data_IF_701119578415
#
_entry.id   IF_701119578415
#
_cell.length_a   1.000
_cell.length_b   1.000
_cell.length_c   1.000
_cell.angle_alpha   90.00
_cell.angle_beta   90.00
_cell.angle_gamma   90.00
#
_symmetry.space_group_name_H-M   'P 1'
#
loop_
_entity.id
_entity.type
_entity.pdbx_description
1 polymer ?
#
# COMPACT_ATOMS: atom_id res chain seq x y z
N UNK A 1 -29.24 -8.00 -20.83
CA UNK A 1 -28.34 -8.36 -19.32
C UNK A 1 -27.15 -8.30 -19.58
N UNK A 2 -26.27 -8.43 -20.99
CA UNK A 2 -24.94 -8.66 -20.63
C UNK A 2 -24.51 -7.16 -20.61
N UNK A 3 -25.05 -5.85 -21.40
CA UNK A 3 -24.56 -4.71 -21.09
C UNK A 3 -24.12 -4.17 -19.58
N UNK A 4 -25.71 -5.03 -18.80
CA UNK A 4 -25.63 -4.49 -17.48
C UNK A 4 -24.31 -5.14 -16.81
N UNK A 5 -23.88 -6.29 -17.29
CA UNK A 5 -22.62 -7.20 -16.04
C UNK A 5 -21.78 -6.27 -16.43
N UNK A 6 -21.34 -5.78 -18.00
CA UNK A 6 -20.06 -5.24 -18.58
C UNK A 6 -19.99 -3.70 -17.65
N UNK A 7 -20.98 -3.39 -17.57
CA UNK A 7 -21.06 -1.67 -17.24
C UNK A 7 -20.70 -1.87 -15.53
N UNK A 8 -21.20 -2.83 -14.72
CA UNK A 8 -20.64 -3.28 -13.69
C UNK A 8 -18.76 -3.64 -14.02
N UNK A 9 -18.55 -4.65 -14.28
CA UNK A 9 -17.42 -4.96 -14.29
C UNK A 9 -16.00 -3.73 -15.29
N UNK A 10 -17.16 -2.88 -15.73
CA UNK A 10 -16.29 -1.73 -16.39
C UNK A 10 -16.23 -0.59 -14.98
N UNK A 11 -16.90 -0.78 -14.32
CA UNK A 11 -16.54 0.61 -13.19
C UNK A 11 -15.82 -0.66 -12.58
N UNK A 12 -15.78 -1.62 -11.90
CA UNK A 12 -14.89 -2.19 -10.64
C UNK A 12 -13.39 -1.68 -11.49
N UNK A 13 -12.95 -1.68 -13.04
CA UNK A 13 -11.95 -1.90 -13.56
C UNK A 13 -11.39 -0.15 -13.13
N UNK A 14 -11.97 0.90 -13.58
CA UNK A 14 -12.07 1.90 -13.10
C UNK A 14 -11.69 2.23 -11.57
N UNK A 15 -12.53 1.86 -10.59
CA UNK A 15 -12.40 1.69 -9.18
C UNK A 15 -11.02 1.67 -8.62
N UNK A 16 -10.34 0.49 -9.32
CA UNK A 16 -8.93 -0.11 -8.80
C UNK A 16 -8.27 1.51 -9.27
N UNK A 17 -8.47 2.18 -10.56
CA UNK A 17 -7.67 2.91 -10.95
C UNK A 17 -7.18 3.98 -9.73
N UNK A 18 -7.63 4.70 -8.89
CA UNK A 18 -7.55 5.69 -7.52
C UNK A 18 -6.73 4.74 -6.55
N UNK A 19 -6.58 3.81 -6.11
CA UNK A 19 -5.24 3.19 -5.59
C UNK A 19 -4.41 3.10 -6.69
N UNK A 20 -4.10 2.37 -7.44
CA UNK A 20 -3.22 2.52 -8.42
C UNK A 20 -1.83 3.69 -8.72
N UNK A 21 -2.77 5.03 -8.71
CA UNK A 21 -1.85 5.85 -8.90
C UNK A 21 -0.74 6.63 -7.71
N UNK A 22 -1.11 5.55 -6.65
CA UNK A 22 -0.07 5.83 -5.53
C UNK A 22 0.72 4.83 -5.75
N UNK A 23 0.67 3.73 -6.42
CA UNK A 23 1.98 3.21 -6.16
C UNK A 23 3.15 3.47 -7.10
N UNK A 24 3.76 4.26 -8.08
CA UNK A 24 4.36 4.50 -8.74
C UNK A 24 5.53 5.68 -7.52
N UNK A 25 4.58 6.39 -6.42
CA UNK A 25 5.34 7.50 -5.76
C UNK A 25 5.74 6.10 -4.80
N UNK A 26 5.23 5.22 -4.19
CA UNK A 26 5.77 4.37 -3.21
C UNK A 26 6.94 3.48 -4.00
N UNK A 27 7.06 3.07 -5.13
CA UNK A 27 8.04 2.46 -5.76
C UNK A 27 9.08 3.07 -6.04
N UNK A 28 9.34 5.01 -5.92
CA UNK A 28 10.16 5.26 -6.11
C UNK A 28 10.72 5.14 -4.89
N UNK A 29 9.91 5.59 -4.04
CA UNK A 29 10.66 5.85 -2.66
C UNK A 29 11.67 5.14 -1.81
N UNK A 30 10.50 3.87 -2.36
CA UNK A 30 11.26 2.76 -1.60
C UNK A 30 12.19 2.10 -2.46
N UNK A 31 12.56 1.85 -3.75
CA UNK A 31 13.35 1.96 -4.44
C UNK A 31 14.46 2.69 -4.12
N UNK A 32 14.28 4.30 -4.72
CA UNK A 32 15.64 4.73 -4.29
C UNK A 32 15.83 4.58 -2.79
N UNK A 33 15.11 4.62 -1.84
CA UNK A 33 15.54 4.36 -0.34
C UNK A 33 16.52 3.38 -0.22
N UNK A 34 15.88 1.97 -0.65
CA UNK A 34 16.49 0.62 -0.48
C UNK A 34 18.00 0.29 -1.41
N UNK A 35 18.00 1.58 -2.16
CA UNK A 35 18.85 0.60 -2.85
C UNK A 35 20.34 1.57 -2.72
N UNK A 36 19.98 2.76 -1.98
CA UNK A 36 20.99 3.62 -1.60
C UNK A 36 21.27 3.41 -0.03
N UNK A 37 20.34 2.36 0.67
CA UNK A 37 20.75 2.19 2.24
C UNK A 37 21.32 1.00 2.37
N UNK A 38 21.55 0.12 1.33
CA UNK A 38 21.89 -1.76 1.11
C UNK A 38 23.51 -1.55 1.23
N UNK A 39 23.95 -2.10 2.60
CA UNK A 39 25.50 -2.25 2.71
C UNK A 39 26.51 -2.34 1.40
N UNK A 40 25.79 -3.78 0.94
CA UNK A 40 26.72 -4.08 -0.40
C UNK A 40 26.94 -2.95 -1.46
N UNK A 41 25.68 -2.21 -1.61
CA UNK A 41 25.74 -1.19 -2.75
C UNK A 41 26.84 -0.46 -1.64
N UNK A 42 26.46 0.48 -0.81
CA UNK A 42 27.20 1.72 0.04
C UNK A 42 28.92 0.94 -0.06
N UNK A 43 29.37 -0.38 0.03
CA UNK A 43 30.53 -0.46 -0.15
C UNK A 43 30.93 -1.01 -1.28
N UNK A 44 29.99 -1.48 -2.68
CA UNK A 44 30.67 -1.00 -4.00
C UNK A 44 30.98 0.38 -4.30
N UNK A 45 30.27 1.26 -4.05
CA UNK A 45 30.59 2.95 -4.16
C UNK A 45 31.68 3.59 -3.35
N UNK A 46 32.31 2.83 -2.62
CA UNK A 46 33.10 3.66 -1.57
C UNK A 46 32.32 4.66 -0.45
N UNK A 47 31.13 4.82 -0.42
CA UNK A 47 30.53 5.62 0.20
C UNK A 47 30.10 5.58 1.53
N UNK A 48 30.80 4.47 2.13
CA UNK A 48 30.26 4.40 3.57
C UNK A 48 30.96 5.37 4.73
N UNK A 49 32.18 5.95 4.09
CA UNK A 49 32.42 7.46 5.17
C UNK A 49 31.53 8.45 5.03
N UNK A 50 30.53 8.63 3.91
CA UNK A 50 29.67 9.98 3.68
C UNK A 50 28.27 9.55 3.72
N UNK A 51 27.76 8.32 3.40
CA UNK A 51 26.31 7.53 3.13
C UNK A 51 26.69 6.19 4.12
N UNK A 52 27.47 6.14 5.40
CA UNK A 52 27.32 4.68 5.93
C UNK A 52 26.33 4.98 7.08
N UNK A 53 25.92 3.90 7.74
CA UNK A 53 25.49 3.84 8.81
C UNK A 53 25.58 4.91 9.83
N UNK A 54 24.92 5.99 10.50
CA UNK A 54 25.01 6.94 11.06
C UNK A 54 24.96 8.62 10.76
N UNK A 55 25.14 8.22 9.33
CA UNK A 55 25.32 9.98 8.93
C UNK A 55 24.07 10.33 8.41
N UNK A 56 23.55 11.54 8.49
CA UNK A 56 22.19 12.42 8.40
C UNK A 56 21.63 12.05 6.97
N UNK A 57 22.23 11.58 5.76
CA UNK A 57 21.73 11.29 4.73
C UNK A 57 21.41 9.74 4.86
N UNK A 58 21.72 8.59 5.69
CA UNK A 58 21.71 7.39 5.64
C UNK A 58 20.42 7.40 6.51
N UNK A 59 20.41 8.36 7.48
CA UNK A 59 18.99 8.29 7.91
C UNK A 59 17.20 8.87 7.48
N UNK A 60 17.80 9.65 6.35
CA UNK A 60 16.84 10.54 5.79
C UNK A 60 16.12 8.94 4.57
N UNK A 61 17.44 8.45 3.86
CA UNK A 61 16.94 7.60 2.88
C UNK A 61 16.24 6.23 3.38
N UNK A 62 16.78 5.91 4.95
CA UNK A 62 15.96 4.94 5.69
C UNK A 62 14.65 5.80 5.79
N UNK A 63 14.30 6.49 6.34
CA UNK A 63 13.13 7.50 6.08
C UNK A 63 11.93 6.79 4.90
N UNK A 64 12.97 7.35 3.84
CA UNK A 64 12.57 7.48 2.15
C UNK A 64 11.68 5.85 2.47
N UNK A 65 12.64 4.94 2.29
CA UNK A 65 12.51 3.42 1.89
C UNK A 65 10.91 3.25 2.99
N UNK A 66 10.99 3.34 4.36
CA UNK A 66 10.21 2.80 5.06
C UNK A 66 8.89 3.81 5.13
N UNK A 67 8.57 4.93 4.76
CA UNK A 67 7.75 5.65 3.88
C UNK A 67 6.70 5.30 2.91
N UNK A 68 8.19 4.45 1.89
CA UNK A 68 7.37 3.73 0.67
C UNK A 68 6.94 2.47 1.04
N UNK A 69 7.66 1.52 1.80
CA UNK A 69 7.05 0.17 2.41
C UNK A 69 5.66 0.42 2.97
N UNK A 70 5.21 1.59 3.59
CA UNK A 70 4.08 1.32 4.74
C UNK A 70 2.62 1.80 3.43
N UNK A 71 2.89 2.30 2.45
CA UNK A 71 1.65 1.81 1.03
C UNK A 71 2.01 0.88 0.86
N UNK A 72 3.08 -0.21 0.53
CA UNK A 72 2.58 -1.10 0.10
C UNK A 72 2.16 -2.39 1.22
N UNK A 73 2.84 -2.39 2.59
CA UNK A 73 2.34 -2.93 3.90
C UNK A 73 0.91 -2.59 3.78
N UNK A 74 0.40 -1.65 3.97
CA UNK A 74 -1.44 -1.00 3.68
C UNK A 74 -2.06 -1.36 2.51
N UNK A 75 -1.73 -1.83 1.62
CA UNK A 75 -2.27 -1.63 0.14
C UNK A 75 -3.22 -2.21 0.25
N UNK A 76 -3.66 -3.22 0.71
CA UNK A 76 -4.97 -4.16 1.18
C UNK A 76 -6.33 -3.28 1.58
N UNK A 77 -5.45 -2.39 2.22
CA UNK A 77 -6.75 -1.01 3.33
C UNK A 77 -7.29 0.27 2.04
N UNK A 78 -5.83 0.10 1.57
CA UNK A 78 -6.05 1.35 0.93
C UNK A 78 -6.83 1.07 -0.68
N UNK A 79 -6.80 -0.26 -0.94
CA UNK A 79 -7.37 -0.73 -1.88
C UNK A 79 -9.08 -1.19 -1.77
N UNK A 80 -9.11 -1.39 -0.31
CA UNK A 80 -10.38 -1.93 0.11
C UNK A 80 -11.05 -0.35 -0.21
N UNK A 81 -10.81 0.64 0.43
CA UNK A 81 -11.46 1.93 0.38
C UNK A 81 -11.34 2.75 -1.21
N UNK A 82 -10.36 2.47 -2.05
CA UNK A 82 -10.69 2.69 -3.73
C UNK A 82 -11.57 2.08 -3.89
N UNK A 83 -11.82 0.91 -4.04
CA UNK A 83 -12.86 0.36 -4.83
C UNK A 83 -14.52 0.53 -3.75
N UNK A 84 -14.44 0.62 -2.57
CA UNK A 84 -15.46 1.10 -2.08
C UNK A 84 -16.07 2.42 -2.55
N UNK A 85 -15.21 3.41 -2.61
CA UNK A 85 -15.40 4.87 -3.43
C UNK A 85 -15.71 4.85 -4.50
N UNK A 86 -15.01 3.90 -5.78
CA UNK A 86 -15.40 3.99 -6.88
C UNK A 86 -16.39 3.41 -7.09
N UNK A 87 -16.81 2.03 -6.24
CA UNK A 87 -18.52 1.44 -6.64
C UNK A 87 -19.49 2.44 -6.19
N UNK A 88 -19.57 3.38 -5.12
CA UNK A 88 -20.30 4.17 -4.35
C UNK A 88 -20.83 4.79 -5.37
N UNK A 89 -22.61 5.10 -5.73
CA UNK A 89 -22.61 6.01 -6.25
C UNK A 89 -23.52 7.60 -5.68
N UNK A 90 -23.43 7.33 -4.50
CA UNK A 90 -24.03 8.19 -3.50
C UNK A 90 -23.19 7.67 -1.98
N UNK A 91 -23.63 9.19 -1.03
CA UNK A 91 -22.51 9.21 0.09
C UNK A 91 -21.04 7.95 0.17
N UNK A 92 -20.26 9.22 -0.64
CA UNK A 92 -19.14 7.96 -1.13
C UNK A 92 -17.90 8.52 0.09
N UNK A 93 -18.09 8.96 1.00
CA UNK A 93 -17.26 9.51 2.19
C UNK A 93 -18.08 8.25 3.60
N UNK A 94 -19.56 7.81 3.59
CA UNK A 94 -19.38 6.95 4.24
C UNK A 94 -19.42 5.36 3.83
N UNK A 95 -19.36 5.23 2.52
CA UNK A 95 -19.12 4.35 1.64
C UNK A 95 -17.19 4.11 2.19
N UNK A 96 -16.57 5.07 1.73
CA UNK A 96 -14.87 4.27 2.82
C UNK A 96 -15.04 4.23 3.97
N UNK A 97 -15.64 4.56 5.00
CA UNK A 97 -15.68 4.59 6.15
C UNK A 97 -16.21 3.14 6.35
N UNK A 98 -17.32 2.94 5.93
CA UNK A 98 -17.76 1.40 6.01
C UNK A 98 -16.60 0.90 5.33
N UNK A 99 -16.06 0.87 4.34
CA UNK A 99 -15.04 -0.39 3.92
C UNK A 99 -13.55 -0.29 4.71
N UNK A 100 -13.28 0.49 5.72
CA UNK A 100 -12.30 0.14 6.97
C UNK A 100 -12.86 -0.74 8.06
N UNK A 101 -13.85 -0.17 7.93
CA UNK A 101 -14.75 -1.04 9.26
C UNK A 101 -14.44 -2.53 8.92
N UNK A 102 -15.22 -2.43 7.72
CA UNK A 102 -15.38 -4.15 7.61
C UNK A 102 -13.90 -5.19 7.17
N UNK A 103 -13.12 -4.39 6.54
CA UNK A 103 -11.86 -4.58 6.57
C UNK A 103 -11.21 -4.99 7.67
N UNK A 104 -11.28 -4.59 8.65
CA UNK A 104 -10.83 -4.38 9.94
C UNK A 104 -11.62 -5.56 10.95
N UNK A 105 -13.10 -5.66 10.50
CA UNK A 105 -13.61 -6.49 10.93
C UNK A 105 -13.64 -7.92 10.66
N UNK A 106 -13.68 -8.65 9.26
CA UNK A 106 -12.93 -9.42 8.07
C UNK A 106 -11.80 -9.94 8.73
N UNK A 107 -10.59 -8.93 8.89
CA UNK A 107 -9.12 -9.59 9.86
C UNK A 107 -9.59 -10.19 11.21
N UNK A 108 -10.11 -9.29 12.21
CA UNK A 108 -10.33 -9.77 13.39
C UNK A 108 -11.55 -11.60 13.08
N UNK A 109 -12.37 -11.15 12.40
CA UNK A 109 -12.82 -12.64 11.90
C UNK A 109 -12.03 -13.93 11.95
N UNK A 110 -11.28 -13.81 10.80
CA UNK A 110 -10.02 -14.32 10.30
C UNK A 110 -9.05 -15.05 11.64
N UNK A 111 -8.47 -13.66 12.11
CA UNK A 111 -7.88 -14.12 13.27
C UNK A 111 -8.58 -14.49 14.58
N UNK A 112 -9.78 -14.66 14.85
CA UNK A 112 -10.55 -15.69 15.82
C UNK A 112 -10.78 -17.13 15.17
N UNK A 113 -11.37 -17.13 13.72
CA UNK A 113 -10.89 -18.29 13.20
C UNK A 113 -10.37 -19.16 13.30
N UNK A 114 -8.49 -18.33 12.96
CA UNK A 114 -7.41 -18.98 12.87
C UNK A 114 -7.00 -19.67 14.68
N UNK A 115 -7.42 -18.43 15.34
CA UNK A 115 -7.64 -18.72 17.20
C UNK A 115 -7.90 -20.14 17.59
N UNK A 116 -9.22 -20.60 16.83
CA UNK A 116 -9.87 -21.16 17.42
C UNK A 116 -10.05 -22.14 16.88
N UNK A 117 -9.72 -22.53 15.76
CA UNK A 117 -9.62 -24.16 14.88
C UNK A 117 -7.69 -24.59 14.54
N UNK A 118 -6.75 -23.49 15.12
CA UNK A 118 -5.69 -23.68 14.65
C UNK A 118 -4.75 -23.25 13.48
N UNK A 119 -3.79 -22.71 13.69
CA UNK A 119 -2.78 -22.30 12.23
C UNK A 119 -1.46 -22.53 13.30
#
# INVERSE_FOLDING_TARGET
MKDKIFSVLQRVGRSFMLPVAVLPVAGLLLGLGSSFTNETTLATYNLLGIMGPGTVIYNILTIMSKCGSVIFDNLPLIFAVGVAIGMAKKEKEVAALASVIAFFVMHSAISGMITIYGG
#
